data_IF_655447110354
#
_entry.id   IF_655447110354
#
_cell.length_a   1.000
_cell.length_b   1.000
_cell.length_c   1.000
_cell.angle_alpha   90.00
_cell.angle_beta   90.00
_cell.angle_gamma   90.00
#
_symmetry.space_group_name_H-M   'P 1'
#
loop_
_entity.id
_entity.type
_entity.pdbx_description
1 polymer ?
#
# COMPACT_ATOMS: atom_id res chain seq x y z
N UNK A 1 6.10 14.66 -22.26
CA UNK A 1 6.21 13.60 -21.90
C UNK A 1 5.44 12.37 -22.15
N UNK A 2 5.65 11.32 -22.41
CA UNK A 2 5.00 10.51 -22.64
C UNK A 2 4.21 9.96 -21.18
N UNK A 3 2.86 9.08 -20.90
CA UNK A 3 2.42 8.70 -19.91
C UNK A 3 3.16 7.27 -19.65
N UNK A 4 3.92 6.82 -20.70
CA UNK A 4 4.56 5.50 -20.70
C UNK A 4 6.05 5.87 -20.01
N UNK A 5 6.34 6.84 -19.98
CA UNK A 5 7.36 7.23 -20.05
C UNK A 5 7.51 8.17 -17.96
N UNK A 6 6.20 8.87 -17.97
CA UNK A 6 6.06 8.81 -16.24
C UNK A 6 5.50 7.82 -15.64
N UNK A 7 4.96 6.56 -15.74
CA UNK A 7 4.43 5.19 -15.13
C UNK A 7 5.73 4.73 -14.84
N UNK A 8 7.33 4.53 -15.92
CA UNK A 8 8.39 3.78 -15.71
C UNK A 8 9.44 4.73 -14.45
N UNK A 9 8.91 6.22 -14.50
CA UNK A 9 9.36 7.13 -13.62
C UNK A 9 8.85 6.88 -12.68
N UNK A 10 7.49 6.67 -12.01
CA UNK A 10 6.98 6.13 -11.12
C UNK A 10 7.49 4.87 -10.12
N UNK A 11 7.98 3.92 -11.08
CA UNK A 11 8.06 2.56 -10.68
C UNK A 11 9.47 2.88 -10.25
N UNK A 12 10.23 3.54 -10.57
CA UNK A 12 12.01 3.76 -10.17
C UNK A 12 11.59 4.57 -9.02
N UNK A 13 10.65 5.13 -8.57
CA UNK A 13 10.69 6.33 -7.45
C UNK A 13 9.92 5.00 -6.01
N UNK A 14 8.72 4.31 -6.73
CA UNK A 14 8.35 3.42 -5.79
C UNK A 14 9.55 2.32 -4.86
N UNK A 15 10.30 2.05 -5.76
CA UNK A 15 10.94 0.67 -5.76
C UNK A 15 12.70 2.03 -4.76
N UNK A 16 12.42 2.99 -5.20
CA UNK A 16 13.41 3.74 -4.31
C UNK A 16 13.24 4.10 -3.01
N UNK A 17 11.58 4.53 -2.43
CA UNK A 17 10.79 4.22 -0.99
C UNK A 17 11.37 2.72 -0.80
N UNK A 18 11.01 2.16 -1.33
CA UNK A 18 10.90 0.39 -0.78
C UNK A 18 12.77 0.02 0.00
N UNK A 19 13.87 0.45 -1.10
CA UNK A 19 15.27 0.61 -0.76
C UNK A 19 15.73 1.55 0.36
N UNK A 20 15.34 2.21 0.25
CA UNK A 20 15.50 3.50 1.68
C UNK A 20 15.14 2.75 2.78
N UNK A 21 14.10 2.42 2.98
CA UNK A 21 13.35 1.64 3.78
C UNK A 21 14.24 0.36 4.21
N UNK A 22 14.91 -0.53 3.58
CA UNK A 22 15.25 -1.59 3.30
C UNK A 22 16.80 -1.16 4.11
N UNK A 23 17.02 0.19 3.64
CA UNK A 23 18.34 0.41 4.21
C UNK A 23 18.51 0.88 5.82
N UNK A 24 17.37 1.54 6.13
CA UNK A 24 17.32 2.03 6.97
C UNK A 24 17.36 3.50 7.15
N UNK A 25 17.08 4.30 5.95
CA UNK A 25 17.46 5.27 5.49
C UNK A 25 16.65 6.45 6.64
N UNK A 26 16.92 7.85 6.96
CA UNK A 26 16.50 8.63 7.76
C UNK A 26 14.82 8.86 7.21
N UNK A 27 13.97 8.85 8.05
CA UNK A 27 12.70 9.36 7.94
C UNK A 27 12.36 10.54 6.99
N UNK A 28 12.97 11.68 7.12
CA UNK A 28 13.01 13.19 6.80
C UNK A 28 13.40 12.66 5.13
N UNK A 29 14.26 11.56 4.45
CA UNK A 29 14.58 11.61 3.28
C UNK A 29 13.81 10.91 2.31
N UNK A 30 12.78 9.95 3.77
CA UNK A 30 12.10 9.02 3.11
C UNK A 30 10.88 9.98 2.94
N UNK A 31 10.15 10.90 4.03
CA UNK A 31 9.46 11.66 3.37
C UNK A 31 9.29 12.51 2.00
N UNK A 32 10.65 13.01 1.91
CA UNK A 32 11.07 13.72 1.11
C UNK A 32 10.50 13.09 -0.33
N UNK A 33 10.99 11.82 -0.99
CA UNK A 33 10.93 10.84 -1.98
C UNK A 33 9.59 10.45 -2.16
N UNK A 34 9.16 10.23 -0.92
CA UNK A 34 7.43 10.09 -0.69
C UNK A 34 6.56 11.04 -1.61
N UNK A 35 6.48 12.23 -0.99
CA UNK A 35 6.00 13.63 -1.74
C UNK A 35 6.56 13.59 -3.31
N UNK A 36 7.65 13.39 -4.04
CA UNK A 36 7.95 13.35 -4.57
C UNK A 36 7.35 12.44 -5.72
N UNK A 37 7.09 10.67 -5.18
CA UNK A 37 6.24 9.62 -5.74
C UNK A 37 5.06 10.10 -6.05
N UNK A 38 4.65 10.51 -5.09
CA UNK A 38 2.96 11.12 -5.46
C UNK A 38 2.53 12.13 -6.65
N UNK A 39 3.59 13.03 -6.84
CA UNK A 39 3.66 13.93 -7.81
C UNK A 39 3.68 13.62 -8.91
N UNK A 40 4.30 12.58 -9.44
CA UNK A 40 4.45 11.31 -10.56
C UNK A 40 3.40 10.63 -11.06
N UNK A 41 2.39 9.91 -9.64
CA UNK A 41 1.48 9.02 -9.92
C UNK A 41 0.02 10.00 -9.95
N UNK A 42 0.03 10.92 -9.68
CA UNK A 42 -0.59 11.80 -10.79
C UNK A 42 -0.93 11.97 -12.13
N UNK A 43 0.72 11.39 -12.91
CA UNK A 43 0.37 11.74 -14.01
C UNK A 43 0.02 10.07 -14.97
N UNK A 44 -0.03 9.10 -13.91
CA UNK A 44 -0.01 7.98 -14.96
C UNK A 44 -0.39 6.97 -14.06
N UNK A 45 -1.32 6.99 -12.74
CA UNK A 45 -1.98 6.30 -12.16
C UNK A 45 -3.58 5.63 -12.37
N UNK A 46 -3.54 4.39 -12.91
CA UNK A 46 -4.57 3.41 -13.05
C UNK A 46 -4.90 2.55 -12.29
N UNK A 47 -6.29 2.60 -11.82
CA UNK A 47 -6.61 1.63 -11.22
C UNK A 47 -6.15 0.21 -11.20
N UNK A 48 -5.60 -0.36 -12.48
CA UNK A 48 -5.78 -1.75 -13.09
C UNK A 48 -4.51 -2.20 -13.18
N UNK A 49 -3.45 -0.58 -13.08
CA UNK A 49 -2.15 -1.01 -13.74
C UNK A 49 -1.22 -0.79 -12.54
N UNK A 50 -2.06 -0.04 -11.31
CA UNK A 50 -0.90 0.32 -10.13
C UNK A 50 -1.32 0.46 -8.33
N UNK A 51 -2.43 -1.05 -8.50
CA UNK A 51 -3.21 -1.69 -7.27
C UNK A 51 -1.79 -1.35 -6.18
N UNK A 52 -1.39 -2.05 -6.27
CA UNK A 52 -0.22 -2.78 -5.36
C UNK A 52 0.54 -1.38 -4.76
N UNK A 53 0.65 -0.40 -5.86
CA UNK A 53 1.52 0.68 -5.54
C UNK A 53 1.15 1.85 -4.29
N UNK A 54 -0.44 1.89 -5.04
CA UNK A 54 -1.36 2.73 -4.58
C UNK A 54 -1.57 1.79 -2.64
N UNK A 55 -1.41 1.11 -2.80
CA UNK A 55 -2.10 0.81 -1.49
C UNK A 55 -0.56 0.66 -0.77
N UNK A 56 0.78 0.62 -1.08
CA UNK A 56 1.78 0.50 -0.28
C UNK A 56 2.07 2.07 0.07
N UNK A 57 1.52 3.15 -1.19
CA UNK A 57 1.58 4.58 -0.63
C UNK A 57 0.50 5.56 0.43
N UNK A 58 -0.52 4.47 0.25
CA UNK A 58 -1.65 4.94 1.18
C UNK A 58 -0.52 4.41 2.80
N UNK A 59 -0.23 2.87 2.81
CA UNK A 59 0.19 2.24 3.69
C UNK A 59 1.31 3.09 4.74
N UNK A 60 2.08 3.58 3.75
CA UNK A 60 3.66 4.30 3.99
C UNK A 60 3.03 5.24 4.34
N UNK A 61 2.08 6.28 4.29
CA UNK A 61 1.70 7.59 4.09
C UNK A 61 1.03 7.46 5.95
N UNK A 62 0.50 6.48 5.82
CA UNK A 62 -0.44 6.06 7.65
C UNK A 62 0.60 6.30 8.61
N UNK A 63 1.92 5.05 8.19
CA UNK A 63 2.75 4.36 8.80
C UNK A 63 3.91 6.01 9.53
N UNK A 64 4.14 6.55 8.48
CA UNK A 64 5.16 7.91 8.62
C UNK A 64 4.34 9.01 8.92
N UNK A 65 2.84 9.00 9.26
CA UNK A 65 2.14 10.19 9.88
C UNK A 65 2.56 11.39 9.06
N UNK A 66 2.16 11.62 7.45
CA UNK A 66 1.97 12.37 7.08
C UNK A 66 0.51 13.44 7.13
N UNK A 67 0.79 14.41 7.20
CA UNK A 67 -0.65 15.93 6.76
C UNK A 67 -1.53 15.08 6.26
N UNK A 68 -2.67 15.12 6.77
CA UNK A 68 -4.32 14.44 5.59
C UNK A 68 -3.97 15.38 4.25
N UNK A 69 -3.44 16.89 4.45
CA UNK A 69 -3.41 17.43 2.83
C UNK A 69 -2.33 16.30 1.74
N UNK A 70 -1.63 15.54 2.13
CA UNK A 70 -0.52 14.87 1.61
C UNK A 70 -1.60 13.29 1.07
N UNK A 71 -2.35 12.88 2.18
CA UNK A 71 -3.17 11.53 1.95
C UNK A 71 -3.98 11.80 1.04
N UNK A 72 -4.51 12.99 0.65
CA UNK A 72 -5.82 13.31 0.56
C UNK A 72 -5.56 13.90 -1.19
N UNK A 73 -4.59 13.85 -1.71
CA UNK A 73 -3.97 13.42 -2.80
C UNK A 73 -4.55 12.33 -3.44
N UNK A 74 -4.11 11.18 -2.67
CA UNK A 74 -3.97 9.36 -2.74
C UNK A 74 -5.45 9.49 -3.21
N UNK A 75 -6.39 10.08 -1.77
CA UNK A 75 -7.86 9.81 -2.17
C UNK A 75 -8.40 10.41 -2.39
N UNK A 76 -8.20 11.95 -3.32
CA UNK A 76 -8.83 12.01 -4.42
C UNK A 76 -8.73 11.64 -5.94
N UNK A 77 -7.59 11.06 -6.04
CA UNK A 77 -7.01 9.79 -7.34
C UNK A 77 -7.96 8.70 -7.38
N UNK A 78 -8.31 8.08 -6.10
CA UNK A 78 -8.92 7.29 -5.85
C UNK A 78 -10.61 7.32 -6.04
N UNK A 79 -11.12 8.51 -5.56
CA UNK A 79 -12.31 9.17 -6.09
C UNK A 79 -12.51 9.51 -7.20
N UNK A 80 -12.08 10.32 -7.75
CA UNK A 80 -12.34 10.83 -9.19
C UNK A 80 -12.09 9.45 -10.46
N UNK A 81 -11.40 8.27 -9.70
CA UNK A 81 -11.74 7.03 -10.87
C UNK A 81 -12.56 6.05 -10.21
N UNK A 82 -13.44 6.31 -9.42
CA UNK A 82 -14.55 5.70 -8.80
C UNK A 82 -14.39 4.10 -8.12
N UNK A 83 -12.96 4.03 -7.86
CA UNK A 83 -12.66 2.88 -7.38
C UNK A 83 -13.14 2.66 -6.20
N UNK A 84 -13.84 1.28 -6.63
CA UNK A 84 -14.44 0.79 -5.19
C UNK A 84 -13.56 -0.80 -4.62
N UNK A 85 -12.51 0.04 -3.61
CA UNK A 85 -11.91 -1.12 -3.27
C UNK A 85 -11.93 -0.78 -1.46
N UNK A 86 -12.04 -1.88 -1.13
CA UNK A 86 -12.88 -1.89 0.60
C UNK A 86 -11.38 -1.62 1.59
N UNK A 87 -10.45 -2.07 0.76
CA UNK A 87 -8.77 -2.23 1.54
C UNK A 87 -8.41 -0.88 1.35
N UNK A 88 -8.53 -0.36 0.71
CA UNK A 88 -8.61 1.26 0.29
C UNK A 88 -9.37 2.13 1.76
N UNK A 89 -10.86 1.81 1.28
CA UNK A 89 -11.47 2.69 2.21
C UNK A 89 -11.33 2.10 3.86
N UNK A 90 -10.86 0.79 4.23
CA UNK A 90 -10.28 0.62 6.03
C UNK A 90 -9.18 1.69 6.00
N UNK A 91 -8.20 2.17 5.14
CA UNK A 91 -7.03 2.57 5.55
C UNK A 91 -7.49 4.68 5.24
N UNK A 92 -8.35 4.67 4.71
CA UNK A 92 -8.76 5.89 4.09
C UNK A 92 -9.48 6.48 5.31
N UNK A 93 -10.39 5.40 5.82
CA UNK A 93 -11.52 5.83 6.80
C UNK A 93 -10.56 6.31 8.19
N UNK A 94 -9.89 5.37 8.42
CA UNK A 94 -8.98 6.21 9.82
C UNK A 94 -8.09 7.56 9.11
N UNK A 95 -8.16 8.37 8.38
CA UNK A 95 -7.36 9.35 8.27
C UNK A 95 -8.32 10.05 7.94
N UNK A 96 -9.86 9.91 7.39
CA UNK A 96 -10.53 10.55 6.79
C UNK A 96 -12.53 10.09 7.45
N UNK A 97 -12.77 9.88 8.53
CA UNK A 97 -13.45 9.51 9.52
C UNK A 97 -15.12 9.83 8.22
N UNK A 98 -14.82 11.43 8.08
CA UNK A 98 -16.13 11.53 7.36
C UNK A 98 -16.45 10.71 6.00
N UNK A 99 -15.48 10.03 5.61
CA UNK A 99 -15.92 9.38 4.30
C UNK A 99 -16.49 8.11 4.57
N UNK A 100 -17.99 8.32 4.66
CA UNK A 100 -18.86 6.89 4.95
C UNK A 100 -18.85 5.82 3.83
N UNK A 101 -18.78 6.24 2.64
CA UNK A 101 -18.49 4.95 1.63
C UNK A 101 -17.69 4.17 1.81
N UNK A 102 -17.97 2.59 2.44
CA UNK A 102 -17.42 1.20 2.05
C UNK A 102 -17.52 0.07 1.20
N UNK A 103 -16.81 -0.07 0.38
CA UNK A 103 -17.06 -0.47 -0.76
C UNK A 103 -17.27 -2.32 -0.44
N UNK A 104 -18.29 -2.85 -0.95
CA UNK A 104 -18.38 -4.24 -0.77
C UNK A 104 -17.47 -4.99 -1.36
N UNK A 105 -16.36 -4.37 -2.30
CA UNK A 105 -15.41 -5.51 -2.69
C UNK A 105 -14.36 -5.33 -2.66
N UNK A 106 -13.21 -6.11 -3.27
CA UNK A 106 -12.20 -6.53 -3.06
C UNK A 106 -11.36 -6.11 -4.33
N UNK A 107 -10.16 -5.51 -4.90
CA UNK A 107 -10.09 -5.77 -6.27
C UNK A 107 -9.28 -6.49 -6.20
N UNK A 108 -8.42 -6.68 -5.88
CA UNK A 108 -7.42 -7.97 -5.38
C UNK A 108 -7.40 -8.71 -4.04
N UNK A 109 -8.54 -9.40 -4.33
CA UNK A 109 -8.95 -10.48 -3.35
C UNK A 109 -8.13 -11.27 -2.61
N UNK A 110 -6.97 -11.96 -3.56
CA UNK A 110 -5.77 -12.94 -2.93
C UNK A 110 -4.34 -11.97 -3.46
N UNK A 111 -3.26 -11.75 -2.18
CA UNK A 111 -3.88 -12.03 -0.52
C UNK A 111 -5.02 -10.59 0.34
N UNK A 112 -5.12 -9.63 0.04
CA UNK A 112 -5.64 -8.68 0.68
C UNK A 112 -7.10 -8.46 1.44
N UNK A 113 -8.15 -10.09 0.83
CA UNK A 113 -8.73 -10.27 1.59
C UNK A 113 -8.92 -10.52 3.32
N UNK A 114 -7.60 -11.19 3.60
CA UNK A 114 -6.74 -11.54 5.06
C UNK A 114 -6.85 -10.11 6.06
N UNK A 115 -6.64 -9.01 5.23
CA UNK A 115 -6.20 -7.66 5.87
C UNK A 115 -7.71 -7.26 6.47
N UNK A 116 -8.95 -7.42 5.87
CA UNK A 116 -10.22 -6.95 6.35
C UNK A 116 -10.70 -8.00 7.51
N UNK A 117 -10.17 -9.41 7.44
CA UNK A 117 -10.47 -10.58 8.42
C UNK A 117 -9.90 -10.01 9.68
N UNK A 118 -8.90 -9.26 9.13
CA UNK A 118 -8.31 -9.12 10.81
C UNK A 118 -8.66 -7.36 11.27
N UNK A 119 -9.17 -6.48 10.31
CA UNK A 119 -9.61 -5.59 10.84
C UNK A 119 -11.09 -5.54 11.10
N UNK A 120 -11.80 -6.15 11.03
CA UNK A 120 -12.62 -6.88 11.46
C UNK A 120 -13.12 -7.57 12.77
N UNK A 121 -12.16 -8.63 12.90
CA UNK A 121 -11.38 -9.44 14.29
C UNK A 121 -10.88 -8.07 15.29
N UNK A 122 -10.39 -7.20 14.65
CA UNK A 122 -9.31 -6.37 15.74
C UNK A 122 -10.58 -5.42 16.32
N UNK A 123 -11.85 -5.21 15.78
CA UNK A 123 -12.85 -4.51 15.91
C UNK A 123 -13.73 -5.05 17.95
N UNK A 124 -13.65 -6.61 17.83
CA UNK A 124 -13.82 -7.39 18.73
C UNK A 124 -13.36 -8.06 19.34
N UNK A 125 -11.78 -9.20 19.05
CA UNK A 125 -10.74 -9.55 20.04
C UNK A 125 -9.62 -9.43 19.11
N UNK A 126 -8.51 -8.58 19.43
CA UNK A 126 -7.24 -8.24 19.10
C UNK A 126 -6.91 -9.71 19.49
N UNK A 127 -6.50 -10.42 20.39
CA UNK A 127 -5.98 -11.72 20.33
C UNK A 127 -6.05 -12.29 19.18
N UNK A 128 -7.62 -12.62 18.50
CA UNK A 128 -7.78 -13.76 17.42
C UNK A 128 -7.39 -12.97 16.19
N UNK A 129 -7.51 -11.23 16.02
CA UNK A 129 -6.77 -10.31 15.34
C UNK A 129 -5.13 -10.40 14.86
N UNK A 130 -4.46 -10.56 15.97
CA UNK A 130 -3.08 -10.70 15.95
C UNK A 130 -3.10 -11.92 15.29
N UNK A 131 -3.33 -13.55 15.98
CA UNK A 131 -3.44 -14.31 15.05
C UNK A 131 -3.63 -14.38 13.82
N UNK A 132 -4.75 -13.57 13.53
CA UNK A 132 -4.74 -13.81 11.94
C UNK A 132 -3.66 -12.89 10.84
N UNK A 133 -3.50 -12.09 11.30
CA UNK A 133 -2.25 -11.53 11.16
C UNK A 133 -1.33 -11.91 10.96
N UNK A 134 -0.34 -12.52 11.62
CA UNK A 134 0.57 -13.75 12.05
C UNK A 134 0.42 -14.71 10.84
N UNK A 135 -0.58 -15.12 10.61
CA UNK A 135 -1.27 -16.20 9.57
C UNK A 135 -0.85 -15.80 8.43
N UNK A 136 -1.53 -14.70 8.23
CA UNK A 136 -1.52 -13.76 6.94
C UNK A 136 0.13 -13.53 6.29
N UNK A 137 1.04 -13.25 7.14
CA UNK A 137 2.41 -12.75 7.48
C UNK A 137 2.97 -13.68 6.90
N UNK A 138 3.20 -15.00 8.18
CA UNK A 138 4.07 -16.19 7.56
C UNK A 138 3.52 -17.22 6.12
N UNK A 139 2.48 -17.04 6.14
CA UNK A 139 1.51 -18.22 5.27
C UNK A 139 0.73 -17.60 3.80
N UNK A 140 0.26 -16.35 3.68
CA UNK A 140 -0.43 -16.07 2.79
C UNK A 140 0.00 -14.60 1.97
N UNK A 141 1.14 -13.81 2.90
CA UNK A 141 1.35 -12.60 1.78
C UNK A 141 2.48 -12.90 0.86
N UNK A 142 3.34 -13.94 1.13
CA UNK A 142 4.75 -14.11 0.06
C UNK A 142 3.24 -14.87 -1.40
N UNK A 143 2.89 -15.73 -1.20
CA UNK A 143 2.12 -16.63 -1.74
C UNK A 143 1.01 -16.32 -2.31
N UNK A 144 0.83 -15.18 -2.08
CA UNK A 144 -0.62 -14.27 -2.73
C UNK A 144 0.03 -13.31 -3.84
N UNK A 145 1.22 -13.35 -3.59
CA UNK A 145 1.94 -12.27 -4.98
C UNK A 145 2.54 -13.12 -5.63
N UNK A 146 2.21 -14.10 -5.84
CA UNK A 146 3.00 -15.15 -6.84
C UNK A 146 3.57 -14.56 -8.42
N UNK A 147 2.17 -13.60 -8.57
CA UNK A 147 2.32 -13.27 -9.94
C UNK A 147 3.11 -11.33 -9.94
N UNK A 148 3.41 -11.01 -9.04
CA UNK A 148 3.93 -9.78 -9.09
C UNK A 148 5.66 -10.42 -9.46
N UNK A 149 5.91 -9.32 -10.46
CA UNK A 149 7.52 -9.40 -11.11
C UNK A 149 8.25 -9.63 -10.28
N UNK A 150 7.98 -9.43 -8.63
CA UNK A 150 9.60 -9.70 -7.91
C UNK A 150 9.11 -10.77 -7.22
N UNK A 151 8.59 -11.45 -7.41
CA UNK A 151 8.19 -12.92 -6.43
C UNK A 151 9.57 -13.88 -7.05
N UNK A 152 10.43 -14.11 -6.03
CA UNK A 152 11.19 -15.25 -6.16
C UNK A 152 12.35 -14.64 -6.63
N UNK A 153 12.76 -13.11 -6.63
CA UNK A 153 13.67 -12.27 -7.11
C UNK A 153 14.97 -12.65 -5.95
N UNK A 154 14.96 -13.11 -4.69
CA UNK A 154 15.59 -13.12 -4.07
C UNK A 154 16.59 -14.11 -4.39
N UNK A 155 16.13 -15.50 -5.04
CA UNK A 155 16.66 -16.57 -5.54
C UNK A 155 17.77 -16.34 -6.67
N UNK A 156 18.21 -15.10 -6.97
CA UNK A 156 18.60 -14.90 -8.15
C UNK A 156 19.87 -14.05 -8.15
N UNK A 157 19.92 -13.59 -6.64
CA UNK A 157 21.19 -12.88 -5.60
C UNK A 157 21.26 -11.74 -6.24
N UNK A 158 20.62 -11.21 -7.44
CA UNK A 158 20.69 -9.95 -8.11
C UNK A 158 20.26 -8.50 -7.68
N UNK A 159 19.03 -9.00 -7.23
CA UNK A 159 18.05 -7.93 -7.30
C UNK A 159 17.62 -7.59 -5.92
N UNK A 160 17.48 -6.67 -5.09
CA UNK A 160 16.50 -6.64 -3.63
C UNK A 160 15.16 -5.97 -3.97
N UNK A 161 14.46 -6.88 -3.67
CA UNK A 161 13.02 -6.18 -3.75
C UNK A 161 12.33 -5.56 -2.64
N UNK A 162 12.92 -5.88 -1.16
CA UNK A 162 12.65 -5.48 -0.18
C UNK A 162 11.48 -6.67 0.74
N UNK A 163 10.50 -6.91 0.17
CA UNK A 163 9.35 -7.75 0.70
C UNK A 163 8.65 -7.35 1.83
N UNK A 164 8.37 -6.11 1.73
CA UNK A 164 7.52 -5.66 3.19
C UNK A 164 6.01 -5.47 2.40
N UNK A 165 5.24 -6.38 3.71
CA UNK A 165 3.84 -5.83 3.58
C UNK A 165 3.58 -4.53 5.02
N UNK A 166 3.72 -3.53 3.59
CA UNK A 166 3.51 -2.14 4.34
C UNK A 166 2.00 -1.72 4.87
N UNK A 167 1.05 -2.46 3.54
CA UNK A 167 0.08 -2.62 4.15
C UNK A 167 -0.44 -3.70 5.97
N UNK A 168 0.13 -4.14 6.30
CA UNK A 168 -0.10 -5.05 7.75
C UNK A 168 0.70 -3.76 8.53
N UNK A 169 1.56 -3.17 8.26
CA UNK A 169 2.42 -2.06 9.21
C UNK A 169 1.11 -1.21 9.42
N UNK A 170 0.63 -0.50 8.56
CA UNK A 170 -0.36 0.68 8.09
C UNK A 170 -1.81 -0.29 9.15
N UNK A 171 -1.89 -1.45 8.74
CA UNK A 171 -3.14 -1.71 9.63
C UNK A 171 -2.83 -2.31 11.20
N UNK A 172 -2.17 -2.23 11.43
CA UNK A 172 -1.82 -2.22 12.91
C UNK A 172 -1.93 -0.74 13.48
N UNK A 173 -1.50 -0.16 13.10
CA UNK A 173 -1.58 1.26 13.63
C UNK A 173 -3.25 2.00 13.46
N UNK A 174 -4.01 1.32 12.48
CA UNK A 174 -5.02 1.75 12.33
C UNK A 174 -6.25 1.06 13.09
#
# INVERSE_FOLDING_TARGET
>A
ISPDLYGRLFDCRVYTIVTMYSMGENLESIKSNYILTINVLEKCWTPYGYYVQMLWLLSIGIMLEYDNNVIDKLRVLIDMKEVKDRVYDVLLNYRFPERKEMADCVFDAVPYRAILEVSDLAKTNKLQATKRLEKYLKREWYRGHSDCAWHDDHKYGIIHDGYWSFESGALVKV
#
